data_IF_297447538968
#
_entry.id   IF_297447538968
#
_cell.length_a   1.000
_cell.length_b   1.000
_cell.length_c   1.000
_cell.angle_alpha   90.00
_cell.angle_beta   90.00
_cell.angle_gamma   90.00
#
_symmetry.space_group_name_H-M   'P 1'
#
loop_
_entity.id
_entity.type
_entity.pdbx_description
1 polymer ?
#
# COMPACT_ATOMS: atom_id res chain seq x y z
N UNK A 1 21.96 -7.48 2.40
CA UNK A 1 22.45 -6.08 1.48
C UNK A 1 21.59 -5.11 2.48
N UNK A 2 22.23 -3.80 2.90
CA UNK A 2 21.24 -3.34 3.41
C UNK A 2 19.57 -2.95 3.08
N UNK A 3 18.49 -3.10 3.24
CA UNK A 3 17.69 -2.18 2.96
C UNK A 3 17.15 -1.42 2.92
N UNK A 4 17.39 -0.26 1.71
CA UNK A 4 16.57 1.02 1.36
C UNK A 4 15.94 1.19 1.66
N UNK A 5 15.38 2.38 2.63
CA UNK A 5 14.07 2.95 3.34
C UNK A 5 13.24 3.39 2.14
N UNK A 6 14.17 4.34 0.72
CA UNK A 6 13.27 4.55 -0.39
C UNK A 6 12.85 3.62 -0.78
N UNK A 7 13.02 2.26 -0.99
CA UNK A 7 12.27 1.22 -2.17
C UNK A 7 11.06 1.16 -1.18
N UNK A 8 10.43 1.01 0.04
CA UNK A 8 9.69 0.26 0.88
C UNK A 8 8.80 1.91 0.58
N UNK A 9 8.87 2.65 0.20
CA UNK A 9 8.36 4.43 -0.19
C UNK A 9 8.16 4.32 -1.26
N UNK A 10 8.72 3.71 -2.13
CA UNK A 10 8.59 3.77 -3.70
C UNK A 10 7.29 2.31 -3.82
N UNK A 11 7.36 1.59 -3.10
CA UNK A 11 6.63 0.43 -3.23
C UNK A 11 5.23 0.54 -2.79
N UNK A 12 4.85 1.11 -1.66
CA UNK A 12 3.93 1.76 -0.74
C UNK A 12 3.11 2.64 -1.97
N UNK A 13 3.65 3.79 -2.83
CA UNK A 13 3.31 4.95 -3.40
C UNK A 13 2.89 4.49 -4.94
N UNK A 14 3.62 3.21 -5.35
CA UNK A 14 2.90 2.60 -6.40
C UNK A 14 1.80 1.77 -6.33
N UNK A 15 1.37 1.06 -5.06
CA UNK A 15 0.34 0.22 -4.96
C UNK A 15 -1.19 1.17 -4.40
N UNK A 16 -0.51 2.58 -3.59
CA UNK A 16 -1.21 2.87 -3.35
C UNK A 16 -1.65 3.97 -5.22
N UNK A 17 -0.90 4.07 -5.83
CA UNK A 17 -1.28 5.04 -6.97
C UNK A 17 -1.99 3.90 -8.06
N UNK A 18 -1.38 2.40 -7.92
CA UNK A 18 -2.37 1.48 -8.65
C UNK A 18 -3.66 1.09 -8.08
N UNK A 19 -3.93 1.30 -6.64
CA UNK A 19 -5.18 0.83 -5.99
C UNK A 19 -6.29 2.05 -6.32
N UNK A 20 -6.29 3.89 -6.66
CA UNK A 20 -6.49 4.49 -6.74
C UNK A 20 -7.22 4.61 -8.70
N UNK A 21 -6.32 4.33 -9.57
CA UNK A 21 -6.63 4.23 -10.61
C UNK A 21 -7.48 2.95 -10.91
N UNK A 22 -6.67 1.34 -9.82
CA UNK A 22 -7.57 0.65 -10.25
C UNK A 22 -8.87 0.39 -9.86
N UNK A 23 -9.31 1.18 -8.89
CA UNK A 23 -10.99 1.46 -8.22
C UNK A 23 -11.71 2.81 -8.63
N UNK A 24 -11.04 3.59 -9.24
CA UNK A 24 -11.56 4.45 -9.72
C UNK A 24 -12.76 4.43 -10.65
N UNK A 25 -13.25 3.35 -11.25
CA UNK A 25 -14.70 3.17 -11.66
C UNK A 25 -15.56 2.05 -11.16
N UNK A 26 -14.51 1.59 -10.24
CA UNK A 26 -15.33 0.47 -9.36
C UNK A 26 -16.21 1.03 -8.00
N UNK A 27 -17.30 0.53 -7.78
CA UNK A 27 -18.22 0.56 -6.73
C UNK A 27 -17.94 -0.35 -5.48
N UNK A 28 -18.12 -0.10 -4.27
CA UNK A 28 -18.21 -1.11 -3.31
C UNK A 28 -19.08 -1.97 -3.49
N UNK A 29 -19.72 -1.88 -4.08
CA UNK A 29 -20.92 -3.49 -4.32
C UNK A 29 -20.03 -4.23 -5.31
N UNK A 30 -19.05 -4.10 -6.23
CA UNK A 30 -17.82 -4.24 -7.18
C UNK A 30 -17.21 -5.06 -6.26
N UNK A 31 -16.26 -4.60 -4.81
CA UNK A 31 -15.46 -4.93 -3.99
C UNK A 31 -16.47 -6.16 -3.40
N UNK A 32 -17.33 -6.10 -2.81
CA UNK A 32 -18.25 -7.17 -2.47
C UNK A 32 -18.63 -8.52 -3.44
N UNK A 33 -18.60 -8.62 -4.69
CA UNK A 33 -19.02 -9.58 -4.99
C UNK A 33 -18.66 -10.14 -6.67
N UNK A 34 -17.26 -9.30 -6.74
CA UNK A 34 -16.13 -9.71 -7.43
C UNK A 34 -14.69 -10.02 -6.64
N UNK A 35 -15.17 -11.44 -6.56
CA UNK A 35 -13.59 -11.83 -5.84
C UNK A 35 -12.67 -11.72 -6.10
N UNK A 36 -12.30 -11.61 -7.62
CA UNK A 36 -10.85 -11.02 -8.67
C UNK A 36 -10.23 -9.40 -8.09
N UNK A 37 -11.35 -8.65 -8.21
CA UNK A 37 -11.31 -7.07 -7.65
C UNK A 37 -10.77 -7.32 -6.01
N UNK A 38 -11.92 -7.77 -5.45
CA UNK A 38 -10.91 -8.01 -4.53
C UNK A 38 -10.08 -8.42 -3.68
N UNK A 39 -9.27 -9.83 -4.38
CA UNK A 39 -7.91 -9.89 -3.68
C UNK A 39 -7.51 -9.45 -4.50
N UNK A 40 -7.10 -8.74 -5.41
CA UNK A 40 -6.40 -7.90 -5.78
C UNK A 40 -6.00 -6.69 -5.18
N UNK A 41 -7.19 -5.97 -4.47
CA UNK A 41 -6.83 -4.79 -3.63
C UNK A 41 -6.72 -5.35 -2.61
N UNK A 42 -6.89 -6.51 -1.79
CA UNK A 42 -6.40 -6.68 -0.54
C UNK A 42 -4.65 -7.33 -0.86
N UNK A 43 -4.30 -7.69 -1.37
CA UNK A 43 -3.03 -7.84 -1.86
C UNK A 43 -2.33 -6.64 -2.27
N UNK A 44 -2.59 -5.23 -3.00
CA UNK A 44 -1.88 -3.98 -2.95
C UNK A 44 -2.00 -3.24 -1.75
N UNK A 45 -2.84 -3.40 -0.70
CA UNK A 45 -3.14 -3.16 1.08
C UNK A 45 -2.09 -3.95 1.60
N UNK A 46 -1.83 -5.59 1.60
CA UNK A 46 -0.84 -6.08 1.81
C UNK A 46 0.55 -5.87 1.95
N UNK A 47 0.52 -5.62 0.31
CA UNK A 47 1.90 -4.76 0.63
C UNK A 47 1.89 -3.72 0.94
N UNK A 48 1.38 -2.55 0.78
CA UNK A 48 1.42 -1.59 1.27
C UNK A 48 2.09 -1.69 3.03
N UNK A 49 1.04 -2.24 3.73
CA UNK A 49 1.39 -2.89 5.34
C UNK A 49 2.70 -3.23 5.42
N UNK A 50 3.23 -4.36 4.48
CA UNK A 50 4.42 -4.67 4.34
C UNK A 50 5.17 -3.92 4.24
N UNK A 51 5.09 -3.20 3.75
CA UNK A 51 6.77 -2.78 3.36
C UNK A 51 6.47 -0.87 4.52
N UNK A 52 5.70 -0.84 5.32
CA UNK A 52 5.24 0.44 6.37
C UNK A 52 5.73 -0.58 7.24
N UNK A 53 5.74 -1.48 7.86
CA UNK A 53 6.07 -2.17 8.40
C UNK A 53 7.69 -2.90 8.69
N UNK A 54 7.97 -2.76 7.30
CA UNK A 54 9.29 -2.98 7.09
C UNK A 54 9.79 -1.29 7.22
N UNK A 55 9.47 -0.26 6.85
CA UNK A 55 10.13 0.83 6.97
C UNK A 55 10.29 1.30 8.61
N UNK A 56 8.80 1.12 8.90
CA UNK A 56 8.70 1.71 10.72
C UNK A 56 10.12 1.60 11.12
N UNK A 57 10.86 -0.49 10.82
CA UNK A 57 12.06 -0.92 11.34
C UNK A 57 12.87 -0.37 11.44
N UNK A 58 13.34 -0.14 9.80
CA UNK A 58 14.68 0.60 10.04
C UNK A 58 14.67 1.83 9.56
N UNK A 59 13.71 2.44 9.54
CA UNK A 59 13.45 4.53 9.41
C UNK A 59 12.20 4.81 10.06
N UNK A 60 12.61 4.58 11.22
CA UNK A 60 11.09 5.37 12.26
C UNK A 60 10.74 6.56 12.09
N UNK A 61 11.75 7.60 11.62
CA UNK A 61 11.36 8.84 11.65
C UNK A 61 10.76 9.07 10.12
N UNK A 62 10.82 8.71 9.22
CA UNK A 62 10.13 8.50 7.82
C UNK A 62 8.32 7.99 7.78
N UNK A 63 8.92 6.83 8.59
CA UNK A 63 7.45 6.04 8.77
C UNK A 63 6.32 7.02 9.88
N UNK A 64 6.82 7.37 10.60
CA UNK A 64 5.78 8.65 11.80
C UNK A 64 5.81 9.70 10.91
N UNK A 65 6.06 10.10 9.80
CA UNK A 65 6.09 11.09 9.11
C UNK A 65 5.02 10.92 8.25
N UNK A 66 5.04 9.77 7.38
CA UNK A 66 4.03 9.29 6.77
C UNK A 66 2.38 8.70 7.35
N UNK A 67 2.80 8.27 8.44
CA UNK A 67 1.90 7.79 9.59
C UNK A 67 0.64 8.95 9.95
N UNK A 68 1.35 10.49 9.86
CA UNK A 68 0.62 11.66 10.03
C UNK A 68 0.05 12.10 8.69
N UNK A 69 0.03 11.51 8.09
CA UNK A 69 -0.17 12.09 6.36
C UNK A 69 -1.55 11.36 5.82
N UNK A 70 -2.05 10.16 6.68
CA UNK A 70 -2.83 9.60 5.92
C UNK A 70 -3.89 9.46 7.38
#
# INVERSE_FOLDING_TARGET
MPHDPNKYVHDMLDSARFLQKFSEEKSLQNLQKDRGFRSAVERELQIIGEAFSALERIAPGIAEYIGECI
#
